data_IF_476447763208
#
_entry.id   IF_476447763208
#
_cell.length_a   1.000
_cell.length_b   1.000
_cell.length_c   1.000
_cell.angle_alpha   90.00
_cell.angle_beta   90.00
_cell.angle_gamma   90.00
#
_symmetry.space_group_name_H-M   'P 1'
#
loop_
_entity.id
_entity.type
_entity.pdbx_description
1 polymer ?
#
# COMPACT_ATOMS: atom_id res chain seq x y z
N UNK A 1 -11.03 -4.59 -1.61
CA UNK A 1 -12.14 -5.56 -0.27
C UNK A 1 -10.60 -5.64 0.83
N UNK A 2 -9.96 -6.33 0.77
CA UNK A 2 -8.95 -6.83 1.13
C UNK A 2 -8.89 -5.34 2.09
N UNK A 3 -7.74 -4.41 1.73
CA UNK A 3 -7.29 -3.28 2.04
C UNK A 3 -7.89 -2.72 3.49
N UNK A 4 -9.35 -2.47 2.81
CA UNK A 4 -10.30 -1.66 3.72
C UNK A 4 -10.89 -2.58 4.50
N UNK A 5 -10.91 -3.76 5.05
CA UNK A 5 -10.38 -4.29 6.22
C UNK A 5 -9.70 -4.36 6.66
N UNK A 6 -8.38 -4.32 6.33
CA UNK A 6 -7.06 -3.79 7.37
C UNK A 6 -7.21 -2.46 7.76
N UNK A 7 -6.84 -1.51 7.17
CA UNK A 7 -7.80 -0.04 7.68
C UNK A 7 -8.24 0.18 8.86
N UNK A 8 -9.64 -0.41 9.04
CA UNK A 8 -10.92 -0.65 10.18
C UNK A 8 -10.12 -1.37 10.93
N UNK A 9 -9.39 -1.74 11.22
CA UNK A 9 -8.45 -2.67 12.75
C UNK A 9 -7.46 -1.87 13.25
N UNK A 10 -7.42 -0.26 12.72
CA UNK A 10 -6.15 0.48 13.00
C UNK A 10 -4.83 -0.07 13.50
N UNK A 11 -4.26 -0.86 12.47
CA UNK A 11 -3.07 -1.42 12.96
C UNK A 11 -2.10 -0.81 12.69
N UNK A 12 -1.34 -0.75 13.43
CA UNK A 12 0.37 -0.29 13.29
C UNK A 12 1.00 -0.34 12.16
N UNK A 13 1.18 -1.70 11.84
CA UNK A 13 1.78 -1.77 10.75
C UNK A 13 0.82 -2.62 9.43
N UNK A 14 0.89 -2.19 8.18
CA UNK A 14 0.92 -2.96 7.11
C UNK A 14 2.14 -3.97 6.41
N UNK A 15 1.70 -4.71 5.93
CA UNK A 15 2.56 -5.44 5.31
C UNK A 15 1.58 -6.29 3.60
N UNK A 16 2.14 -5.92 2.77
CA UNK A 16 2.17 -6.28 1.33
C UNK A 16 3.03 -7.10 0.23
N UNK A 17 2.63 -8.12 -0.15
CA UNK A 17 3.32 -8.83 -0.77
C UNK A 17 2.82 -8.44 -2.29
N UNK A 18 3.84 -8.14 -2.97
CA UNK A 18 3.41 -7.62 -4.26
C UNK A 18 2.24 -6.40 -5.28
N UNK A 19 2.07 -6.06 -4.23
CA UNK A 19 0.95 -4.60 -4.29
C UNK A 19 0.76 -4.45 -5.74
N UNK A 20 1.56 -4.39 -6.42
CA UNK A 20 1.84 -3.47 -7.56
C UNK A 20 2.32 -3.72 -9.05
N UNK A 21 2.76 -5.32 -8.87
CA UNK A 21 2.92 -6.00 -10.29
C UNK A 21 2.12 -6.29 -11.05
N UNK A 22 0.66 -6.51 -11.06
CA UNK A 22 -0.40 -6.48 -11.91
C UNK A 22 -0.75 -4.60 -12.30
N UNK A 23 0.26 -3.67 -12.54
CA UNK A 23 0.34 -2.72 -12.96
C UNK A 23 0.67 -2.24 -13.72
N UNK A 24 0.48 -1.65 -15.02
CA UNK A 24 1.47 -0.98 -15.91
C UNK A 24 2.20 0.52 -15.56
N UNK A 25 3.29 1.04 -15.87
CA UNK A 25 3.93 1.20 -15.55
C UNK A 25 3.69 2.97 -14.84
N UNK A 26 2.53 3.65 -15.19
CA UNK A 26 2.31 4.95 -15.00
C UNK A 26 1.22 5.06 -13.85
N UNK A 27 0.40 3.40 -13.80
CA UNK A 27 -0.44 2.85 -12.50
C UNK A 27 0.50 2.70 -11.41
N UNK A 28 1.25 2.28 -11.53
CA UNK A 28 2.56 1.64 -10.71
C UNK A 28 3.49 3.27 -10.16
N UNK A 29 3.65 4.65 -10.85
CA UNK A 29 4.15 5.33 -10.05
C UNK A 29 3.39 5.93 -9.66
N UNK A 30 1.35 6.21 -9.87
CA UNK A 30 0.80 6.76 -9.33
C UNK A 30 -0.02 6.23 -8.18
N UNK A 31 0.38 4.43 -8.02
CA UNK A 31 0.01 3.84 -6.95
C UNK A 31 1.01 4.15 -5.75
N UNK A 32 2.12 3.99 -6.35
CA UNK A 32 3.22 4.37 -4.94
C UNK A 32 2.99 5.79 -4.27
N UNK A 33 2.33 7.10 -5.01
CA UNK A 33 2.24 8.29 -4.61
C UNK A 33 0.75 7.77 -3.65
N UNK A 34 -0.13 7.15 -3.74
CA UNK A 34 -0.99 6.97 -2.99
C UNK A 34 -1.10 6.30 -1.67
N UNK A 35 0.10 4.92 -2.10
CA UNK A 35 0.39 4.38 -0.75
C UNK A 35 1.01 5.66 0.11
N UNK A 36 1.85 6.24 -0.39
CA UNK A 36 2.59 7.58 0.30
C UNK A 36 1.87 8.24 1.55
N UNK A 37 0.74 8.66 0.90
CA UNK A 37 -0.22 9.65 0.99
C UNK A 37 -1.11 8.97 2.04
N UNK A 38 -1.60 7.28 2.09
CA UNK A 38 -2.33 6.47 2.93
C UNK A 38 -1.29 6.38 4.10
N UNK A 39 0.07 6.33 3.81
CA UNK A 39 1.29 6.24 4.94
C UNK A 39 1.04 7.58 5.81
N UNK A 40 1.15 8.49 5.51
CA UNK A 40 1.11 9.93 5.92
C UNK A 40 -0.50 10.04 6.61
N UNK A 41 -1.44 9.84 6.15
CA UNK A 41 -2.90 10.00 7.12
C UNK A 41 -3.04 8.89 7.89
N UNK A 42 -2.65 7.61 7.99
CA UNK A 42 -2.80 6.73 8.91
C UNK A 42 -1.26 6.84 9.99
N UNK A 43 -0.76 7.01 9.71
CA UNK A 43 0.57 6.98 10.92
C UNK A 43 0.89 6.24 10.90
N UNK A 44 1.26 4.71 10.15
CA UNK A 44 1.57 3.24 10.34
C UNK A 44 2.49 2.76 9.52
N UNK A 45 3.47 1.76 9.80
CA UNK A 45 4.42 1.22 8.89
C UNK A 45 3.96 0.55 7.67
N UNK A 46 4.30 1.17 6.30
CA UNK A 46 3.75 0.25 5.56
C UNK A 46 5.03 0.06 4.67
N UNK A 47 5.33 -1.94 5.07
CA UNK A 47 6.32 -2.62 4.49
C UNK A 47 5.49 -3.35 2.92
N UNK A 48 6.06 -2.80 1.86
CA UNK A 48 5.84 -3.74 0.98
C UNK A 48 6.95 -4.78 0.24
N UNK A 49 6.77 -5.17 -0.53
CA UNK A 49 7.90 -6.19 -1.27
C UNK A 49 7.40 -6.44 -2.80
N UNK A 50 8.26 -6.32 -3.66
CA UNK A 50 8.48 -5.81 -5.16
C UNK A 50 9.42 -7.27 -5.62
N UNK A 51 9.08 -8.20 -6.85
CA UNK A 51 10.07 -8.63 -7.44
C UNK A 51 10.82 -7.79 -8.72
N UNK A 52 9.74 -6.60 -8.89
CA UNK A 52 10.49 -5.44 -9.78
C UNK A 52 10.83 -4.81 -9.32
#
# INVERSE_FOLDING_TARGET
VAMGRAIVRNPKVFLMDEPLSNLDAKLRVQMRTEISKLHDRLGATIIYVTHD
#
